data_IF_127862420658
#
_entry.id   IF_127862420658
#
_cell.length_a   1.000
_cell.length_b   1.000
_cell.length_c   1.000
_cell.angle_alpha   90.00
_cell.angle_beta   90.00
_cell.angle_gamma   90.00
#
_symmetry.space_group_name_H-M   'P 1'
#
loop_
_entity.id
_entity.type
_entity.pdbx_description
1 polymer ?
#
# COMPACT_ATOMS: atom_id res chain seq x y z
N UNK A 1 17.19 -12.89 -10.46
CA UNK A 1 15.95 -11.83 -10.88
C UNK A 1 14.32 -12.34 -10.73
N UNK A 2 14.26 -12.36 -9.97
CA UNK A 2 12.71 -12.30 -9.47
C UNK A 2 11.55 -11.48 -10.09
N UNK A 3 10.62 -11.99 -11.52
CA UNK A 3 10.05 -10.82 -12.59
C UNK A 3 8.89 -10.77 -11.01
N UNK A 4 8.83 -9.18 -11.27
CA UNK A 4 7.83 -8.46 -10.10
C UNK A 4 6.28 -9.00 -10.62
N UNK A 5 6.03 -9.79 -11.58
CA UNK A 5 4.61 -10.47 -12.32
C UNK A 5 4.04 -11.61 -11.07
N UNK A 6 4.92 -12.17 -9.82
CA UNK A 6 4.24 -13.47 -9.17
C UNK A 6 4.39 -13.24 -8.13
N UNK A 7 3.91 -11.99 -7.91
CA UNK A 7 3.47 -12.21 -6.38
C UNK A 7 2.32 -10.82 -6.20
N UNK A 8 0.98 -11.87 -6.72
CA UNK A 8 -0.52 -11.23 -7.04
C UNK A 8 -0.86 -10.98 -5.94
N UNK A 9 -0.44 -10.36 -4.69
CA UNK A 9 -0.89 -10.25 -3.25
C UNK A 9 0.89 -9.80 -2.42
N UNK A 10 1.62 -9.04 -2.87
CA UNK A 10 2.69 -8.34 -2.22
C UNK A 10 3.09 -7.23 -2.45
N UNK A 11 2.26 -6.34 -1.25
CA UNK A 11 2.40 -4.91 -1.66
C UNK A 11 1.11 -4.04 -1.03
N UNK A 12 1.27 -2.34 -1.13
CA UNK A 12 -0.25 -2.04 -0.59
C UNK A 12 -0.75 -1.44 -2.53
N UNK A 13 -1.95 -2.55 -2.37
CA UNK A 13 -3.01 -2.63 -3.51
C UNK A 13 -3.85 -1.15 -3.42
N UNK A 14 -4.07 -1.12 -4.68
CA UNK A 14 -4.55 0.50 -5.21
C UNK A 14 -5.94 0.13 -5.35
N UNK A 15 -6.89 0.25 -5.20
CA UNK A 15 -8.50 0.45 -5.56
C UNK A 15 -9.08 1.47 -5.52
N UNK A 16 -10.21 2.12 -6.79
CA UNK A 16 -10.55 2.78 -7.24
C UNK A 16 -11.56 2.52 -7.71
N UNK A 17 -12.99 3.20 -6.98
CA UNK A 17 -14.10 3.41 -7.75
C UNK A 17 -14.89 1.45 -7.28
N UNK A 18 -14.02 0.61 -6.14
CA UNK A 18 -14.06 -0.79 -6.18
C UNK A 18 -13.54 -1.41 -6.86
N UNK A 19 -12.92 -0.89 -8.28
CA UNK A 19 -11.86 -1.86 -9.04
C UNK A 19 -10.53 -1.69 -8.47
N UNK A 20 -9.52 -3.46 -8.47
CA UNK A 20 -8.41 -3.13 -8.45
C UNK A 20 -7.58 -2.13 -9.51
N UNK A 21 -6.69 -1.66 -9.77
CA UNK A 21 -5.94 -0.87 -10.65
C UNK A 21 -4.56 -1.82 -10.23
N UNK A 22 -4.24 -2.01 -9.16
CA UNK A 22 -2.72 -2.75 -9.35
C UNK A 22 -2.23 -2.30 -7.98
N UNK A 23 -0.93 -2.55 -8.18
CA UNK A 23 0.17 -2.27 -6.67
C UNK A 23 0.44 -1.01 -6.64
N UNK A 24 0.78 -0.62 -5.85
CA UNK A 24 1.01 1.70 -5.82
C UNK A 24 2.65 1.73 -6.72
N UNK A 25 3.29 0.40 -6.50
CA UNK A 25 4.95 0.50 -6.62
C UNK A 25 4.95 0.53 -8.44
N UNK A 26 3.52 -0.01 -8.72
CA UNK A 26 3.77 -0.41 -10.42
C UNK A 26 2.65 0.85 -11.14
N UNK A 27 1.92 1.41 -11.05
CA UNK A 27 1.34 2.24 -10.98
C UNK A 27 2.01 3.74 -11.22
N UNK A 28 2.06 4.31 -12.32
CA UNK A 28 3.12 5.67 -13.27
C UNK A 28 2.81 6.61 -11.59
N UNK A 29 1.62 7.02 -11.95
CA UNK A 29 1.09 8.55 -10.79
C UNK A 29 1.81 8.22 -9.68
N UNK A 30 1.85 6.77 -9.11
CA UNK A 30 3.13 6.41 -7.72
C UNK A 30 3.91 6.77 -7.62
N UNK A 31 4.68 6.26 -8.95
CA UNK A 31 6.16 5.95 -8.89
C UNK A 31 7.37 6.68 -7.74
N UNK A 32 7.12 8.27 -8.40
CA UNK A 32 7.88 9.09 -7.37
C UNK A 32 7.94 8.68 -6.01
N UNK A 33 6.69 8.64 -5.25
CA UNK A 33 6.36 8.08 -3.94
C UNK A 33 6.64 6.92 -3.54
N UNK A 34 7.07 6.36 -4.35
CA UNK A 34 8.09 5.01 -3.94
C UNK A 34 9.40 4.60 -4.25
N UNK A 35 10.32 5.76 -4.65
CA UNK A 35 11.32 5.49 -5.65
C UNK A 35 12.54 5.14 -4.55
N UNK A 36 12.73 5.62 -3.18
CA UNK A 36 13.37 5.64 -2.53
C UNK A 36 12.88 4.62 -1.58
N UNK A 37 12.11 4.54 -1.70
CA UNK A 37 11.04 3.26 -0.05
C UNK A 37 11.86 1.56 -1.08
N UNK A 38 12.17 0.94 0.62
CA UNK A 38 12.43 -0.37 0.55
C UNK A 38 11.38 -1.20 1.02
N UNK A 39 10.71 -1.87 -0.04
CA UNK A 39 10.02 -2.31 0.29
C UNK A 39 9.60 -4.15 0.04
N UNK A 40 9.21 -4.77 1.15
CA UNK A 40 9.99 -6.22 0.84
C UNK A 40 10.35 -6.83 2.04
N UNK A 41 9.66 -8.49 2.33
CA UNK A 41 9.57 -9.01 3.19
C UNK A 41 11.23 -9.68 3.57
N UNK A 42 11.65 -9.34 2.83
CA UNK A 42 13.29 -9.58 2.98
C UNK A 42 14.61 -8.82 3.59
N UNK A 43 13.81 -7.16 3.45
CA UNK A 43 14.21 -6.09 3.97
C UNK A 43 13.43 -6.13 5.33
N UNK A 44 12.47 -7.31 6.01
CA UNK A 44 12.09 -7.31 6.91
C UNK A 44 10.42 -6.17 7.26
N UNK A 45 10.03 -6.97 8.60
CA UNK A 45 8.69 -6.92 8.69
C UNK A 45 8.51 -5.15 9.11
N UNK A 46 9.98 -4.78 9.97
CA UNK A 46 9.73 -3.45 10.08
C UNK A 46 9.97 -2.23 9.44
N UNK A 47 10.66 -2.23 8.53
CA UNK A 47 11.18 -1.49 8.15
C UNK A 47 9.80 -1.46 6.96
N UNK A 48 9.24 -2.72 6.27
CA UNK A 48 8.23 -3.05 5.11
C UNK A 48 7.04 -2.05 5.73
N UNK A 49 6.59 -2.38 6.90
CA UNK A 49 5.62 -1.30 7.74
C UNK A 49 5.93 0.14 7.72
N UNK A 50 7.49 0.27 8.13
CA UNK A 50 7.63 1.75 8.13
C UNK A 50 7.84 2.78 6.94
N UNK A 51 8.09 1.95 5.26
CA UNK A 51 7.96 2.36 4.39
C UNK A 51 6.38 2.56 3.67
N UNK A 52 5.22 1.38 4.38
CA UNK A 52 3.52 1.55 3.89
C UNK A 52 3.29 2.74 4.62
N UNK A 53 3.35 2.83 5.57
CA UNK A 53 3.15 4.19 6.19
C UNK A 53 3.48 5.16 5.51
N UNK A 54 5.17 5.41 5.25
CA UNK A 54 5.57 6.79 4.57
C UNK A 54 4.93 7.08 3.26
N UNK A 55 4.50 6.32 2.47
CA UNK A 55 4.08 6.30 1.24
C UNK A 55 2.62 6.73 1.41
N UNK A 56 2.01 5.62 2.50
CA UNK A 56 0.56 6.63 2.36
C UNK A 56 0.11 8.08 3.08
N UNK A 57 1.58 8.17 4.01
CA UNK A 57 1.36 9.73 4.27
C UNK A 57 1.76 10.65 2.92
N UNK A 58 3.01 10.00 2.14
CA UNK A 58 3.04 11.11 1.09
C UNK A 58 1.94 11.05 -0.22
N UNK A 59 1.09 9.62 -0.20
CA UNK A 59 0.05 10.04 -1.26
C UNK A 59 -0.98 10.70 -0.77
N UNK A 60 -1.69 10.86 0.83
CA UNK A 60 -2.48 11.82 1.40
C UNK A 60 -1.73 12.96 1.89
N UNK A 61 -0.56 13.53 1.39
CA UNK A 61 -0.11 15.17 2.20
C UNK A 61 -0.52 14.81 3.31
N UNK A 62 -0.38 14.25 4.33
CA UNK A 62 -0.95 14.06 5.84
C UNK A 62 0.35 13.16 6.45
N UNK A 63 0.41 13.78 7.68
CA UNK A 63 1.31 13.52 8.94
C UNK A 63 0.53 11.82 9.19
N UNK A 64 0.89 10.48 9.41
CA UNK A 64 0.02 9.73 10.05
C UNK A 64 0.12 10.15 11.41
N UNK A 65 -0.73 10.43 11.86
CA UNK A 65 -1.04 10.82 13.52
C UNK A 65 -2.52 10.02 13.95
N UNK A 66 -2.60 10.08 15.50
CA UNK A 66 -3.82 9.71 16.27
C UNK A 66 -4.87 9.75 14.94
N UNK A 67 -5.03 10.84 14.54
CA UNK A 67 -6.55 11.36 14.04
C UNK A 67 -6.74 11.12 12.71
N UNK A 68 -5.66 10.64 12.13
CA UNK A 68 -5.58 9.77 10.81
C UNK A 68 -5.85 8.46 10.86
N UNK A 69 -5.42 7.93 11.84
CA UNK A 69 -5.70 6.19 12.45
C UNK A 69 -7.13 6.17 13.12
N UNK A 70 -7.79 7.72 13.55
CA UNK A 70 -9.00 7.35 13.96
C UNK A 70 -10.09 7.48 13.17
N UNK A 71 -9.42 8.52 12.18
CA UNK A 71 -10.48 8.56 11.09
C UNK A 71 -11.57 7.05 10.48
N UNK A 72 -12.95 7.61 10.28
CA UNK A 72 -13.74 6.75 9.80
C UNK A 72 -13.57 6.03 8.49
N UNK A 73 -12.95 4.66 8.54
CA UNK A 73 -13.33 3.66 7.46
C UNK A 73 -11.57 3.95 6.48
N UNK A 74 -10.83 4.40 7.55
CA UNK A 74 -9.46 4.78 7.05
C UNK A 74 -8.30 3.20 7.54
N UNK A 75 -9.01 2.78 8.52
CA UNK A 75 -8.54 1.23 8.88
C UNK A 75 -9.64 0.67 9.29
N UNK A 76 -10.15 -0.16 8.48
CA UNK A 76 -11.51 -1.55 8.35
C UNK A 76 -10.82 -2.47 8.34
N UNK A 77 -11.93 -3.65 8.71
CA UNK A 77 -11.30 -4.74 8.11
C UNK A 77 -12.11 -5.30 6.53
N UNK A 78 -11.41 -5.37 6.22
CA UNK A 78 -11.74 -5.83 4.57
C UNK A 78 -12.60 -7.54 4.79
N UNK A 79 -13.95 -7.01 4.40
CA UNK A 79 -14.62 -8.06 4.62
C UNK A 79 -14.28 -9.50 4.22
N UNK A 80 -14.29 -10.47 4.22
CA UNK A 80 -13.65 -11.99 3.73
C UNK A 80 -14.08 -12.18 2.47
N UNK A 81 -14.86 -11.66 1.82
CA UNK A 81 -15.16 -12.52 0.19
C UNK A 81 -15.57 -11.16 -0.04
N UNK A 82 -15.10 -10.12 0.15
CA UNK A 82 -14.93 -8.68 -0.71
C UNK A 82 -14.48 -8.62 -1.65
N UNK A 83 -13.71 -10.02 -2.02
CA UNK A 83 -13.06 -10.02 -3.18
C UNK A 83 -13.10 -11.35 -4.02
N UNK A 84 -14.54 -12.47 -3.34
CA UNK A 84 -14.38 -13.62 -4.42
C UNK A 84 -14.09 -13.29 -5.71
N UNK A 85 -13.29 -14.19 -6.51
CA UNK A 85 -13.35 -14.09 -7.47
C UNK A 85 -13.87 -15.11 -7.98
#
# INVERSE_FOLDING_TARGET
MAYIYELADEGMLYYHDGELIGTLGAIEEFQDYTSDLEVGWDVGLQVTVESFLTLAGRITGRFLDRDWFAASRVLYRVPRDAWSR
#
